data_IF_541029887104
#
_entry.id   IF_541029887104
#
_cell.length_a   1.000
_cell.length_b   1.000
_cell.length_c   1.000
_cell.angle_alpha   90.00
_cell.angle_beta   90.00
_cell.angle_gamma   90.00
#
_symmetry.space_group_name_H-M   'P 1'
#
loop_
_entity.id
_entity.type
_entity.pdbx_description
1 polymer ?
#
# COMPACT_ATOMS: atom_id res chain seq x y z
N UNK A 1 -3.93 -36.04 -5.88
CA UNK A 1 -4.85 -34.55 -6.55
C UNK A 1 -4.80 -33.38 -5.74
N UNK A 2 -3.71 -32.85 -6.31
CA UNK A 2 -3.31 -31.14 -6.09
C UNK A 2 -4.28 -30.10 -6.07
N UNK A 3 -4.90 -29.74 -5.11
CA UNK A 3 -5.56 -28.58 -4.60
C UNK A 3 -5.53 -27.72 -5.53
N UNK A 4 -6.25 -27.20 -6.38
CA UNK A 4 -6.30 -25.85 -6.93
C UNK A 4 -6.82 -24.50 -6.55
N UNK A 5 -7.25 -24.39 -5.23
CA UNK A 5 -7.97 -23.42 -4.52
C UNK A 5 -6.89 -22.09 -4.20
N UNK A 6 -5.81 -21.91 -4.96
CA UNK A 6 -4.76 -20.84 -4.17
C UNK A 6 -5.22 -19.44 -5.06
N UNK A 7 -5.42 -19.32 -6.11
CA UNK A 7 -5.87 -18.13 -7.07
C UNK A 7 -6.63 -17.28 -7.00
N UNK A 8 -8.27 -17.58 -5.78
CA UNK A 8 -9.18 -16.20 -5.44
C UNK A 8 -8.34 -15.99 -3.62
N UNK A 9 -8.19 -17.12 -3.23
CA UNK A 9 -7.71 -16.06 -1.79
C UNK A 9 -6.86 -15.37 -1.58
N UNK A 10 -5.71 -15.65 -2.96
CA UNK A 10 -4.59 -14.08 -3.22
C UNK A 10 -5.40 -12.96 -3.58
N UNK A 11 -6.13 -13.31 -4.54
CA UNK A 11 -7.04 -11.86 -4.72
C UNK A 11 -7.55 -11.12 -3.92
N UNK A 12 -7.84 -12.10 -3.12
CA UNK A 12 -8.61 -11.19 -2.07
C UNK A 12 -7.84 -10.44 -0.64
N UNK A 13 -6.92 -11.25 -0.57
CA UNK A 13 -5.36 -10.85 0.17
C UNK A 13 -5.35 -9.64 -0.14
N UNK A 14 -4.98 -9.64 -1.45
CA UNK A 14 -4.10 -8.36 -2.20
C UNK A 14 -5.27 -6.92 -2.35
N UNK A 15 -6.74 -7.27 -2.83
CA UNK A 15 -7.72 -6.19 -2.35
C UNK A 15 -8.13 -5.71 -1.22
N UNK A 16 -7.60 -6.80 0.18
CA UNK A 16 -7.72 -6.58 1.40
C UNK A 16 -6.74 -5.28 1.41
N UNK A 17 -5.94 -5.34 1.49
CA UNK A 17 -4.49 -4.79 1.76
C UNK A 17 -4.03 -3.54 1.35
N UNK A 18 -5.06 -3.33 -0.08
CA UNK A 18 -5.34 -2.19 -1.10
C UNK A 18 -5.92 -1.04 0.43
N UNK A 19 -7.33 -2.05 0.35
CA UNK A 19 -8.55 -1.12 1.04
C UNK A 19 -8.34 -0.83 2.94
N UNK A 20 -7.03 -1.65 2.92
CA UNK A 20 -6.58 -1.43 4.18
C UNK A 20 -5.68 -0.12 4.66
N UNK A 21 -5.03 -0.04 3.48
CA UNK A 21 -4.30 0.71 3.22
C UNK A 21 -4.90 2.12 3.20
N UNK A 22 -6.08 2.17 2.07
CA UNK A 22 -6.78 3.67 2.19
C UNK A 22 -7.36 4.21 3.40
N UNK A 23 -8.10 2.86 4.34
CA UNK A 23 -8.52 3.29 5.68
C UNK A 23 -7.54 3.91 6.30
N UNK A 24 -6.41 3.35 6.68
CA UNK A 24 -5.57 4.13 7.16
C UNK A 24 -4.99 6.11 7.19
N UNK A 25 -5.04 5.71 5.58
CA UNK A 25 -4.71 7.12 5.22
C UNK A 25 -5.73 8.04 5.91
N UNK A 26 -7.42 7.63 5.57
CA UNK A 26 -8.52 8.31 6.09
C UNK A 26 -8.67 8.63 7.52
N UNK A 27 -8.00 7.76 8.03
CA UNK A 27 -7.98 7.56 9.87
C UNK A 27 -7.01 8.74 10.12
N UNK A 28 -5.57 8.65 9.46
CA UNK A 28 -4.68 9.21 10.11
C UNK A 28 -5.12 10.79 9.75
N UNK A 29 -5.38 11.54 8.73
CA UNK A 29 -5.92 12.76 8.29
C UNK A 29 -7.24 13.09 9.12
N UNK A 30 -8.08 12.12 9.55
CA UNK A 30 -9.19 12.51 10.83
C UNK A 30 -8.53 12.96 11.91
N UNK A 31 -7.53 11.96 12.28
CA UNK A 31 -7.30 11.73 13.64
C UNK A 31 -6.57 13.54 13.56
N UNK A 32 -5.57 13.98 12.75
CA UNK A 32 -4.66 15.12 12.87
C UNK A 32 -5.88 16.08 12.72
N UNK A 33 -6.85 16.01 11.78
CA UNK A 33 -7.81 16.96 11.75
C UNK A 33 -8.61 17.27 12.95
N UNK A 34 -9.52 16.28 13.66
CA UNK A 34 -9.56 16.11 14.90
C UNK A 34 -8.74 16.50 15.67
N UNK A 35 -7.66 16.48 15.97
CA UNK A 35 -6.55 17.10 16.84
C UNK A 35 -6.79 18.50 16.99
N UNK A 36 -6.41 18.93 15.35
CA UNK A 36 -6.55 20.45 15.02
C UNK A 36 -7.57 21.19 15.22
N UNK A 37 -9.00 20.57 15.44
CA UNK A 37 -10.19 21.12 15.64
C UNK A 37 -9.92 21.27 16.97
N UNK A 38 -9.96 20.43 18.12
CA UNK A 38 -9.92 20.43 18.91
C UNK A 38 -8.90 21.47 19.88
N UNK A 39 -7.51 21.73 19.12
CA UNK A 39 -6.77 23.05 19.42
C UNK A 39 -7.21 24.18 19.09
N UNK A 40 -8.16 24.36 18.14
CA UNK A 40 -8.45 25.66 17.38
C UNK A 40 -9.62 25.94 18.35
N UNK A 41 -10.57 24.80 19.38
CA UNK A 41 -11.33 25.11 20.27
C UNK A 41 -10.97 25.43 22.05
N UNK A 42 -9.72 25.09 21.77
CA UNK A 42 -9.13 25.08 23.08
C UNK A 42 -8.59 26.61 23.43
N UNK A 43 -7.89 26.81 22.41
CA UNK A 43 -6.74 27.97 22.05
C UNK A 43 -7.89 29.40 21.17
N UNK A 44 -8.73 29.46 20.75
CA UNK A 44 -9.58 30.09 20.07
C UNK A 44 -8.52 30.67 18.65
N UNK A 45 -7.91 30.29 18.47
CA UNK A 45 -6.92 30.60 17.95
C UNK A 45 -7.29 29.37 16.35
N UNK A 46 -7.93 30.52 14.96
CA UNK A 46 -7.98 29.86 14.17
C UNK A 46 -6.74 28.87 13.03
N UNK A 47 -6.03 29.38 13.50
CA UNK A 47 -4.40 28.75 12.51
C UNK A 47 -4.20 27.53 12.86
N UNK A 48 -4.38 27.03 14.43
CA UNK A 48 -3.88 25.70 14.88
C UNK A 48 -4.45 24.85 14.14
N UNK A 49 -5.52 24.94 13.44
CA UNK A 49 -6.25 23.90 12.37
C UNK A 49 -5.45 23.15 11.70
N UNK A 50 -4.65 24.29 10.91
CA UNK A 50 -3.60 23.83 10.10
C UNK A 50 -2.77 23.00 10.68
N UNK A 51 -1.76 23.25 12.05
CA UNK A 51 -1.38 22.16 12.59
C UNK A 51 -1.83 20.69 12.08
N UNK A 52 -2.88 21.07 12.76
CA UNK A 52 -3.28 19.52 12.73
C UNK A 52 -3.53 18.91 11.42
N UNK A 53 -3.84 19.73 10.64
CA UNK A 53 -4.12 18.93 9.02
C UNK A 53 -2.73 18.67 8.58
N UNK A 54 -1.44 19.63 8.85
CA UNK A 54 -0.30 19.20 8.14
C UNK A 54 0.15 17.90 8.86
N UNK A 55 -0.11 17.61 10.10
CA UNK A 55 0.64 16.37 10.65
C UNK A 55 -0.16 15.38 10.55
N UNK A 56 -1.40 15.48 10.14
CA UNK A 56 -2.33 14.67 9.65
C UNK A 56 -2.38 14.22 8.08
N UNK A 57 -1.65 15.01 7.17
CA UNK A 57 -1.07 14.36 6.17
C UNK A 57 0.39 14.16 6.29
N UNK A 58 1.05 14.16 6.98
CA UNK A 58 2.41 14.02 7.22
C UNK A 58 2.62 12.70 7.41
N UNK A 59 1.87 12.21 8.28
CA UNK A 59 1.33 11.21 8.87
C UNK A 59 0.98 10.05 7.60
N UNK A 60 0.06 10.75 6.93
CA UNK A 60 -0.50 9.94 6.21
C UNK A 60 0.10 9.21 5.02
N UNK A 61 1.24 10.44 4.43
CA UNK A 61 2.61 10.12 3.48
C UNK A 61 3.52 9.36 4.42
N UNK A 62 3.85 9.14 5.46
CA UNK A 62 4.59 8.54 5.89
C UNK A 62 4.57 7.41 6.48
N UNK A 63 3.34 6.49 6.44
CA UNK A 63 2.30 5.42 6.53
C UNK A 63 2.35 4.71 5.14
N UNK A 64 2.09 5.78 3.91
CA UNK A 64 1.84 5.18 2.49
C UNK A 64 3.17 4.87 1.93
N UNK A 65 4.05 5.46 2.50
CA UNK A 65 5.55 4.98 2.33
C UNK A 65 5.74 4.09 2.61
N UNK A 66 5.86 3.72 3.88
CA UNK A 66 6.63 2.70 4.50
C UNK A 66 5.75 1.18 3.84
N UNK A 67 3.91 1.30 3.89
CA UNK A 67 3.41 0.44 3.12
C UNK A 67 4.40 0.09 1.95
N UNK A 68 4.15 1.28 1.24
CA UNK A 68 4.80 1.12 -0.32
C UNK A 68 6.60 0.03 -0.02
N UNK A 69 7.24 0.64 0.85
CA UNK A 69 8.67 0.12 0.99
C UNK A 69 8.39 -1.56 1.20
N UNK A 70 7.56 -1.64 2.13
CA UNK A 70 6.74 -3.29 2.37
C UNK A 70 6.55 -4.08 1.53
N UNK A 71 6.18 -3.38 0.38
CA UNK A 71 5.47 -3.76 -0.91
C UNK A 71 6.80 -4.37 -1.46
N UNK A 72 7.05 -3.16 -2.19
CA UNK A 72 8.57 -3.56 -3.23
C UNK A 72 9.35 -4.36 -2.77
N UNK A 73 9.85 -4.62 -1.37
CA UNK A 73 10.79 -5.22 -0.42
C UNK A 73 10.34 -6.92 -0.84
N UNK A 74 9.19 -7.00 -1.05
CA UNK A 74 8.74 -8.52 -1.21
C UNK A 74 8.22 -9.30 -2.72
N UNK A 75 8.39 -8.16 -3.24
CA UNK A 75 8.34 -8.04 -4.93
C UNK A 75 10.15 -8.33 -5.11
N UNK A 76 10.83 -7.86 -4.38
CA UNK A 76 12.21 -7.35 -4.92
C UNK A 76 12.45 -9.15 -4.58
N UNK A 77 12.52 -9.51 -3.72
CA UNK A 77 12.36 -11.11 -2.93
C UNK A 77 11.50 -11.90 -3.54
N UNK A 78 10.48 -11.66 -4.25
CA UNK A 78 10.05 -12.71 -5.12
C UNK A 78 10.53 -12.56 -6.70
N UNK A 79 11.31 -11.39 -6.79
CA UNK A 79 12.07 -11.72 -8.30
C UNK A 79 13.40 -11.87 -8.57
N UNK A 80 13.91 -12.47 -7.17
CA UNK A 80 15.42 -12.58 -6.63
C UNK A 80 15.03 -14.54 -6.32
N UNK A 81 14.10 -14.75 -6.34
CA UNK A 81 13.44 -16.46 -6.33
C UNK A 81 14.14 -17.31 -7.11
N UNK A 82 15.40 -18.31 -7.15
CA UNK A 82 15.87 -18.94 -7.81
C UNK A 82 14.99 -20.23 -8.44
N UNK A 83 13.87 -20.40 -7.94
CA UNK A 83 12.92 -21.71 -8.00
C UNK A 83 11.84 -20.62 -8.82
N UNK A 84 11.94 -18.99 -9.60
CA UNK A 84 10.89 -18.55 -10.47
C UNK A 84 11.78 -17.75 -11.86
N UNK A 85 13.09 -17.69 -11.78
CA UNK A 85 14.40 -18.00 -12.33
C UNK A 85 14.29 -18.22 -13.52
N UNK A 86 13.75 -19.74 -13.77
CA UNK A 86 13.41 -20.81 -14.93
C UNK A 86 12.07 -20.31 -15.94
N UNK A 87 11.37 -19.68 -15.75
CA UNK A 87 11.05 -19.20 -17.24
C UNK A 87 10.74 -18.00 -17.57
N UNK A 88 12.24 -18.01 -18.16
CA UNK A 88 12.19 -16.98 -19.67
C UNK A 88 11.16 -17.55 -20.59
N UNK A 89 10.83 -16.58 -20.88
CA UNK A 89 10.57 -17.15 -22.33
C UNK A 89 10.94 -17.91 -23.63
N UNK A 90 10.20 -19.36 -23.51
CA UNK A 90 10.83 -20.02 -24.18
C UNK A 90 9.57 -20.24 -25.14
N UNK A 91 8.87 -19.56 -25.83
CA UNK A 91 7.30 -19.76 -26.30
C UNK A 91 7.46 -18.53 -27.08
N UNK A 92 7.98 -17.93 -27.47
CA UNK A 92 7.99 -16.98 -28.86
C UNK A 92 9.07 -16.89 -29.99
N UNK A 93 9.66 -18.13 -30.35
CA UNK A 93 10.51 -18.52 -31.69
C UNK A 93 10.15 -19.74 -32.08
N UNK A 94 8.99 -19.96 -31.62
CA UNK A 94 8.26 -21.20 -33.07
C UNK A 94 7.11 -20.24 -34.45
N UNK A 95 7.74 -19.11 -35.09
CA UNK A 95 6.76 -18.80 -36.26
C UNK A 95 7.75 -17.99 -37.09
N UNK A 96 8.98 -18.79 -37.04
CA UNK A 96 10.06 -18.54 -38.65
C UNK A 96 10.91 -19.39 -39.06
N UNK A 97 10.67 -20.38 -39.40
CA UNK A 97 11.12 -21.24 -40.07
C UNK A 97 10.33 -21.83 -41.11
N UNK A 98 10.70 -21.31 -42.58
CA UNK A 98 9.97 -22.02 -44.10
C UNK A 98 8.91 -22.55 -44.43
#
# INVERSE_FOLDING_TARGET
>A
MSNQEEPKLKKIVLAADGLSLGISIVVAILLGVGLGLLMKNLFEIPWLLWLGVFWGVSAAILNVYKAYEKQKKSLDELANDPRYRHKKYDDLDEDDKY
#
